data_IF_613456861388
#
_entry.id   IF_613456861388
#
_cell.length_a   1.000
_cell.length_b   1.000
_cell.length_c   1.000
_cell.angle_alpha   90.00
_cell.angle_beta   90.00
_cell.angle_gamma   90.00
#
_symmetry.space_group_name_H-M   'P 1'
#
loop_
_entity.id
_entity.type
_entity.pdbx_description
1 polymer ?
#
# COMPACT_ATOMS: atom_id res chain seq x y z
N UNK A 1 -56.83 -9.77 -16.44
CA UNK A 1 -55.84 -10.84 -17.09
C UNK A 1 -54.77 -10.65 -18.10
N UNK A 2 -53.91 -11.67 -17.91
CA UNK A 2 -52.71 -12.50 -19.04
C UNK A 2 -51.45 -12.18 -18.66
N UNK A 3 -50.91 -13.48 -18.46
CA UNK A 3 -50.15 -14.34 -18.71
C UNK A 3 -48.81 -13.63 -18.60
N UNK A 4 -47.62 -14.67 -17.89
CA UNK A 4 -46.59 -14.39 -17.84
C UNK A 4 -45.73 -15.51 -18.98
N UNK A 5 -44.55 -15.24 -19.19
CA UNK A 5 -43.78 -16.60 -19.80
C UNK A 5 -42.96 -16.94 -19.00
N UNK A 6 -42.74 -18.45 -19.01
CA UNK A 6 -42.21 -19.07 -17.89
C UNK A 6 -40.52 -18.84 -18.25
N UNK A 7 -39.54 -18.72 -17.04
CA UNK A 7 -38.16 -19.03 -17.04
C UNK A 7 -37.92 -20.20 -17.50
N UNK A 8 -36.83 -20.64 -18.66
CA UNK A 8 -35.72 -21.55 -18.93
C UNK A 8 -34.52 -21.34 -18.10
N UNK A 9 -34.53 -22.61 -17.17
CA UNK A 9 -33.40 -22.79 -16.86
C UNK A 9 -32.68 -23.48 -17.86
N UNK A 10 -31.02 -23.32 -18.19
CA UNK A 10 -30.17 -23.91 -18.46
C UNK A 10 -28.67 -23.99 -17.65
N UNK A 11 -28.80 -25.26 -17.07
CA UNK A 11 -27.61 -25.61 -15.93
C UNK A 11 -26.70 -25.94 -17.34
N UNK A 12 -25.68 -25.92 -17.35
CA UNK A 12 -24.55 -26.43 -18.36
C UNK A 12 -23.03 -26.57 -16.70
N UNK A 13 -23.44 -28.12 -16.79
CA UNK A 13 -22.43 -28.56 -16.31
C UNK A 13 -21.00 -28.38 -16.38
N UNK A 14 -20.18 -28.38 -16.33
CA UNK A 14 -18.93 -27.98 -16.86
C UNK A 14 -17.95 -29.34 -16.04
N UNK A 15 -17.73 -30.14 -16.88
CA UNK A 15 -16.37 -30.90 -16.43
C UNK A 15 -15.23 -30.89 -16.41
N UNK A 16 -14.63 -30.91 -15.03
CA UNK A 16 -13.52 -30.76 -14.72
C UNK A 16 -12.28 -32.30 -14.25
N UNK A 17 -11.84 -32.18 -15.82
CA UNK A 17 -10.59 -33.61 -16.31
C UNK A 17 -9.34 -33.02 -15.55
N UNK A 18 -8.90 -33.58 -14.07
CA UNK A 18 -7.76 -33.71 -13.59
C UNK A 18 -7.20 -34.73 -14.19
N UNK A 19 -6.13 -33.98 -14.80
CA UNK A 19 -4.64 -34.24 -15.55
C UNK A 19 -3.39 -35.21 -13.76
N UNK A 20 -3.67 -36.21 -13.86
CA UNK A 20 -2.53 -36.49 -12.79
C UNK A 20 -1.28 -37.25 -13.46
N UNK A 21 -0.18 -36.10 -13.66
CA UNK A 21 1.12 -36.53 -14.09
C UNK A 21 2.03 -37.57 -12.96
N UNK A 22 2.42 -38.36 -13.29
CA UNK A 22 3.25 -39.45 -12.20
C UNK A 22 4.65 -38.90 -12.68
N UNK A 23 5.15 -38.31 -11.66
CA UNK A 23 7.12 -38.23 -11.99
C UNK A 23 7.37 -38.97 -11.13
N UNK A 24 8.66 -40.47 -12.01
CA UNK A 24 8.99 -41.37 -11.50
C UNK A 24 10.69 -40.53 -11.20
N UNK A 25 10.92 -40.44 -9.94
CA UNK A 25 12.24 -40.51 -9.15
C UNK A 25 13.36 -41.46 -9.71
N UNK A 26 14.14 -41.69 -10.61
CA UNK A 26 15.11 -42.66 -10.56
C UNK A 26 16.38 -42.32 -9.35
N UNK A 27 16.48 -43.58 -8.55
CA UNK A 27 17.93 -43.30 -8.03
C UNK A 27 19.34 -43.47 -8.14
N UNK A 28 19.94 -42.94 -7.71
CA UNK A 28 21.31 -43.20 -7.80
C UNK A 28 21.86 -43.27 -6.64
N UNK A 29 22.37 -44.38 -6.07
CA UNK A 29 23.28 -44.65 -4.84
C UNK A 29 24.20 -44.12 -4.68
N UNK A 30 25.00 -44.07 -3.12
CA UNK A 30 25.97 -44.27 -1.97
C UNK A 30 27.31 -42.99 -2.55
N UNK A 31 27.66 -42.25 -2.01
CA UNK A 31 28.87 -42.14 -1.48
C UNK A 31 28.85 -41.92 -0.02
N UNK A 32 29.19 -42.76 0.94
CA UNK A 32 29.67 -42.11 2.14
C UNK A 32 30.98 -41.41 2.09
N UNK A 33 30.49 -39.96 2.68
CA UNK A 33 31.64 -39.03 3.11
C UNK A 33 31.45 -39.20 5.00
N UNK A 34 32.37 -38.80 5.44
CA UNK A 34 32.32 -38.98 6.94
C UNK A 34 31.27 -37.37 7.35
N UNK A 35 30.51 -37.52 7.61
CA UNK A 35 29.60 -35.73 8.19
C UNK A 35 30.76 -35.07 9.23
N UNK A 36 30.97 -33.95 8.41
CA UNK A 36 31.23 -32.98 9.53
C UNK A 36 30.16 -32.58 10.03
N UNK A 37 30.10 -32.41 11.53
CA UNK A 37 28.95 -31.80 12.15
C UNK A 37 28.16 -30.36 11.35
N UNK A 38 27.15 -30.17 11.54
CA UNK A 38 27.05 -28.57 11.21
C UNK A 38 27.08 -27.58 12.24
N UNK A 39 28.56 -26.67 11.54
CA UNK A 39 29.21 -25.26 12.36
C UNK A 39 27.68 -24.48 12.68
N UNK A 40 27.62 -24.24 13.92
CA UNK A 40 26.24 -23.16 13.95
C UNK A 40 26.42 -22.28 13.16
N UNK A 41 25.67 -21.52 12.25
CA UNK A 41 25.42 -20.65 11.49
C UNK A 41 25.53 -19.47 12.45
N UNK A 42 26.71 -18.52 12.38
CA UNK A 42 26.56 -17.28 13.09
C UNK A 42 25.56 -16.43 12.74
N UNK A 43 24.91 -16.21 13.71
CA UNK A 43 23.82 -15.01 13.57
C UNK A 43 24.51 -14.07 12.97
N UNK A 44 24.01 -13.69 11.89
CA UNK A 44 24.58 -12.08 11.61
C UNK A 44 24.49 -11.09 12.46
N UNK A 45 25.67 -10.36 12.72
CA UNK A 45 25.64 -9.43 13.83
C UNK A 45 25.13 -8.17 13.42
N UNK A 46 24.11 -7.63 13.78
CA UNK A 46 23.27 -6.27 13.79
C UNK A 46 23.77 -5.36 13.02
N UNK A 47 24.08 -4.66 11.68
CA UNK A 47 24.92 -3.49 11.35
C UNK A 47 24.97 -2.65 12.27
N UNK A 48 25.65 -2.01 13.04
CA UNK A 48 25.66 -0.99 13.80
C UNK A 48 24.77 0.36 12.75
N UNK A 49 23.84 0.83 13.62
CA UNK A 49 23.20 2.15 12.59
C UNK A 49 24.08 2.99 12.31
N UNK A 50 23.70 3.39 10.93
CA UNK A 50 24.19 4.84 10.85
C UNK A 50 24.79 6.07 11.83
N UNK A 51 26.16 6.52 11.60
CA UNK A 51 26.72 7.61 12.55
C UNK A 51 25.53 8.20 12.82
N UNK A 52 25.20 8.72 13.83
CA UNK A 52 24.12 9.83 14.42
C UNK A 52 22.47 9.34 14.96
N UNK A 53 22.03 7.93 14.38
CA UNK A 53 21.41 7.47 14.69
C UNK A 53 21.33 6.62 16.44
N UNK A 54 19.98 6.62 16.96
CA UNK A 54 19.90 5.91 18.25
C UNK A 54 18.79 4.90 18.03
N UNK A 55 19.31 3.93 18.36
CA UNK A 55 18.61 2.52 18.32
C UNK A 55 17.56 2.42 19.56
N UNK A 56 16.76 1.95 19.68
CA UNK A 56 15.97 1.88 20.98
C UNK A 56 15.51 0.49 20.63
N UNK A 57 14.99 -0.06 22.23
CA UNK A 57 14.20 -1.22 22.22
C UNK A 57 13.22 -1.88 20.78
N UNK A 58 12.93 -2.64 20.37
CA UNK A 58 12.19 -3.15 19.64
C UNK A 58 10.73 -3.45 20.42
N UNK A 59 9.71 -2.35 19.53
CA UNK A 59 8.36 -3.23 19.97
C UNK A 59 8.11 -4.54 19.30
N UNK A 60 7.38 -5.52 19.99
CA UNK A 60 6.79 -6.72 19.40
C UNK A 60 5.48 -6.92 19.46
N UNK A 61 4.53 -7.83 18.31
CA UNK A 61 3.54 -8.18 18.55
C UNK A 61 3.13 -9.29 18.03
N UNK A 62 1.45 -9.60 17.67
CA UNK A 62 1.56 -10.72 17.66
C UNK A 62 0.01 -10.11 17.01
N UNK A 63 -0.56 -9.87 15.55
CA UNK A 63 -2.06 -9.34 14.56
C UNK A 63 -1.93 -7.79 14.82
N UNK A 64 -3.01 -7.48 14.77
CA UNK A 64 -3.70 -5.85 14.80
C UNK A 64 -3.19 -5.53 16.22
N UNK A 65 -2.60 -4.30 16.28
CA UNK A 65 -2.44 -3.21 17.26
C UNK A 65 -3.23 -1.86 17.11
N UNK A 66 -4.25 -1.71 17.72
CA UNK A 66 -4.92 -0.65 16.93
C UNK A 66 -4.60 0.49 17.03
N UNK A 67 -4.85 1.91 17.01
CA UNK A 67 -4.85 3.34 17.97
C UNK A 67 -5.77 2.90 19.49
N UNK A 68 -5.34 3.23 20.35
CA UNK A 68 -3.78 3.67 20.64
C UNK A 68 -2.09 2.80 20.10
N UNK A 69 -2.49 1.56 20.15
CA UNK A 69 -1.29 0.95 19.84
C UNK A 69 -0.42 0.28 20.88
N UNK A 70 0.71 0.27 20.69
CA UNK A 70 1.60 0.03 21.56
C UNK A 70 2.89 1.35 21.79
N UNK A 71 3.34 1.34 23.48
CA UNK A 71 3.92 2.62 23.54
C UNK A 71 5.53 2.52 22.84
N UNK A 72 5.94 3.65 22.06
CA UNK A 72 6.89 4.01 21.69
C UNK A 72 7.79 5.29 22.50
N UNK A 73 8.31 4.82 23.28
CA UNK A 73 8.94 6.05 24.06
C UNK A 73 9.70 6.92 22.92
N UNK A 74 9.61 8.22 22.81
CA UNK A 74 11.00 9.13 21.78
C UNK A 74 11.93 9.18 22.38
N UNK A 75 12.72 9.57 21.53
CA UNK A 75 14.03 10.03 22.29
C UNK A 75 13.93 11.61 22.19
N UNK A 76 14.82 11.93 23.09
CA UNK A 76 14.92 13.36 23.62
C UNK A 76 15.79 13.96 22.68
N UNK A 77 15.33 14.91 21.60
CA UNK A 77 15.87 15.71 20.76
C UNK A 77 15.85 15.06 19.33
N UNK A 78 15.40 13.83 19.49
CA UNK A 78 15.07 13.24 18.09
C UNK A 78 13.95 14.55 17.21
N UNK A 79 14.57 14.40 15.64
CA UNK A 79 13.50 14.90 14.56
C UNK A 79 13.56 14.21 13.56
N UNK A 80 13.42 13.19 13.61
CA UNK A 80 12.73 11.98 12.91
C UNK A 80 12.99 10.69 13.15
N UNK A 81 12.42 9.49 12.53
CA UNK A 81 12.59 8.10 13.16
C UNK A 81 12.45 7.70 12.15
N UNK A 82 13.77 5.95 11.67
CA UNK A 82 12.94 5.39 11.06
C UNK A 82 12.92 4.56 11.77
N UNK A 83 11.69 3.29 11.36
CA UNK A 83 11.00 1.97 12.16
C UNK A 83 11.48 1.01 11.21
N UNK A 84 12.65 0.04 11.78
CA UNK A 84 12.32 -1.25 10.72
C UNK A 84 11.61 -2.13 11.18
N UNK A 85 10.63 -2.23 10.49
CA UNK A 85 9.23 -2.84 10.48
C UNK A 85 9.60 -4.47 9.91
N UNK A 86 9.56 -5.68 10.66
CA UNK A 86 9.27 -6.99 10.63
C UNK A 86 8.36 -7.81 10.37
N UNK A 87 7.89 -8.52 9.65
CA UNK A 87 6.65 -9.39 9.95
C UNK A 87 7.03 -10.51 9.09
N UNK A 88 6.73 -12.02 9.04
CA UNK A 88 6.56 -13.36 7.76
C UNK A 88 5.24 -12.93 7.32
N UNK A 89 5.32 -14.11 6.06
CA UNK A 89 4.18 -14.78 5.33
C UNK A 89 3.61 -13.98 3.91
N UNK A 90 4.27 -13.19 3.80
CA UNK A 90 3.81 -12.47 2.71
C UNK A 90 2.46 -11.38 2.68
N UNK A 91 2.20 -10.99 4.19
CA UNK A 91 1.02 -10.19 4.13
C UNK A 91 0.74 -8.60 4.13
N UNK A 92 0.57 -8.19 3.55
CA UNK A 92 -0.05 -6.96 3.83
C UNK A 92 0.10 -6.12 4.97
N UNK A 93 0.35 -4.80 5.57
CA UNK A 93 0.51 -4.38 6.63
C UNK A 93 0.44 -2.76 6.51
N UNK A 94 -0.11 -2.16 7.70
CA UNK A 94 -0.25 -0.69 7.43
C UNK A 94 0.60 -0.69 9.38
N UNK A 95 1.41 0.70 9.16
CA UNK A 95 1.54 0.97 10.65
C UNK A 95 1.47 2.59 10.84
N UNK A 96 1.49 3.10 11.56
CA UNK A 96 0.38 4.19 11.91
C UNK A 96 1.65 4.84 13.08
N UNK A 97 2.55 5.96 13.04
CA UNK A 97 3.18 6.56 14.09
C UNK A 97 1.84 7.50 14.66
N UNK A 98 1.20 7.13 16.53
CA UNK A 98 0.52 8.11 17.07
C UNK A 98 -0.56 7.89 16.19
N UNK A 99 -1.16 9.55 16.61
CA UNK A 99 -2.54 9.63 15.28
C UNK A 99 -1.83 10.61 14.29
N UNK A 100 -2.12 10.13 13.19
CA UNK A 100 -1.71 10.55 11.85
C UNK A 100 -2.43 11.50 11.09
N UNK A 101 -3.64 11.47 11.71
CA UNK A 101 -4.51 12.55 11.33
C UNK A 101 -4.70 13.51 11.92
N UNK A 102 -3.84 13.89 13.52
CA UNK A 102 -4.00 14.94 14.55
C UNK A 102 -2.74 15.38 14.01
N UNK A 103 -1.89 14.45 13.16
CA UNK A 103 -0.34 15.21 13.01
C UNK A 103 -0.14 15.46 11.44
N UNK A 104 -0.92 14.99 10.67
CA UNK A 104 -1.05 15.29 9.13
C UNK A 104 0.07 14.65 8.89
N UNK A 105 0.01 13.59 9.08
CA UNK A 105 1.32 12.21 8.74
C UNK A 105 0.52 11.25 8.27
N UNK A 106 0.75 10.63 7.48
CA UNK A 106 0.62 9.64 6.34
C UNK A 106 1.00 8.39 7.48
N UNK A 107 -0.07 7.64 7.37
CA UNK A 107 0.52 6.14 7.59
C UNK A 107 1.38 5.25 6.53
N UNK A 108 2.03 4.66 6.74
CA UNK A 108 3.01 3.29 5.75
C UNK A 108 2.82 2.33 5.79
N UNK A 109 2.36 1.73 4.44
CA UNK A 109 2.31 0.42 4.32
C UNK A 109 3.39 -0.37 3.44
N UNK A 110 3.07 -1.80 3.80
CA UNK A 110 3.89 -2.26 3.01
C UNK A 110 3.25 -3.74 3.07
N UNK A 111 4.58 -4.91 1.95
CA UNK A 111 4.63 -6.22 2.41
C UNK A 111 5.30 -7.21 3.20
N UNK A 112 5.21 -7.97 3.83
CA UNK A 112 5.56 -8.75 4.79
C UNK A 112 6.98 -9.86 4.12
N UNK A 113 8.32 -9.51 3.20
CA UNK A 113 9.02 -10.22 2.57
C UNK A 113 9.93 -9.89 3.17
N UNK A 114 10.30 -9.31 4.68
CA UNK A 114 11.93 -8.79 5.10
C UNK A 114 11.39 -8.05 6.40
N UNK A 115 12.38 -6.72 6.00
CA UNK A 115 12.60 -5.86 6.70
C UNK A 115 12.04 -4.84 5.98
N UNK A 116 11.14 -3.90 6.18
CA UNK A 116 10.53 -2.52 5.40
C UNK A 116 10.94 -1.48 7.09
N UNK A 117 11.66 -0.56 6.03
CA UNK A 117 11.71 0.82 6.65
C UNK A 117 11.06 1.77 6.45
N UNK A 118 10.53 2.19 7.82
CA UNK A 118 9.54 3.38 7.92
C UNK A 118 9.46 4.05 8.43
N UNK A 119 9.49 5.86 7.85
CA UNK A 119 10.15 6.97 8.04
C UNK A 119 8.85 8.12 8.37
N UNK A 120 9.00 8.57 9.90
CA UNK A 120 8.30 9.86 10.42
C UNK A 120 9.58 10.94 10.19
N UNK A 121 8.67 12.43 10.53
CA UNK A 121 9.29 13.46 11.13
C UNK A 121 8.75 13.16 12.36
N UNK A 122 9.35 13.22 13.74
CA UNK A 122 9.21 13.62 14.76
C UNK A 122 8.68 14.82 15.48
N UNK A 123 7.71 15.44 15.19
CA UNK A 123 7.46 16.70 15.72
C UNK A 123 7.24 16.79 17.48
N UNK A 124 7.20 18.06 17.65
CA UNK A 124 6.17 18.37 18.95
C UNK A 124 5.16 17.55 19.36
N UNK A 125 4.52 17.15 18.67
CA UNK A 125 2.98 16.45 18.80
C UNK A 125 3.19 15.26 18.76
N UNK A 126 4.34 14.81 18.07
CA UNK A 126 4.41 13.18 17.68
C UNK A 126 3.61 12.75 19.16
N UNK A 127 3.08 11.34 18.51
CA UNK A 127 2.37 10.33 19.60
C UNK A 127 3.37 9.84 20.33
N UNK A 128 3.68 8.80 21.30
CA UNK A 128 4.61 8.02 21.70
C UNK A 128 4.03 6.93 21.86
N UNK A 129 3.16 6.45 20.38
CA UNK A 129 2.47 5.57 20.02
C UNK A 129 2.21 4.60 18.73
N UNK A 130 2.50 3.34 18.64
CA UNK A 130 2.72 2.61 17.23
C UNK A 130 1.61 2.17 16.74
N UNK A 131 0.42 2.36 16.17
CA UNK A 131 -0.54 1.19 15.57
C UNK A 131 -0.40 0.61 14.77
N UNK A 132 -0.63 -0.85 14.85
CA UNK A 132 -0.21 -1.48 13.16
C UNK A 132 -1.85 -2.83 12.97
N UNK A 133 -1.34 -2.54 11.80
CA UNK A 133 -2.87 -3.49 11.34
C UNK A 133 -1.93 -4.20 9.78
N UNK A 134 -2.60 -5.71 10.29
CA UNK A 134 -1.74 -6.71 9.84
C UNK A 134 -2.88 -8.32 10.55
N UNK A 135 -2.92 -8.92 9.22
CA UNK A 135 -3.71 -10.00 9.83
C UNK A 135 -3.59 -10.89 11.42
N UNK A 136 -4.67 -11.22 11.72
CA UNK A 136 -4.44 -12.09 13.06
C UNK A 136 -3.21 -13.49 12.98
N UNK A 137 -2.63 -13.32 14.12
CA UNK A 137 -2.33 -14.06 14.43
C UNK A 137 -0.42 -13.87 13.96
N UNK A 138 -0.31 -13.06 12.79
CA UNK A 138 1.20 -12.99 12.52
C UNK A 138 1.73 -12.08 13.49
N UNK A 139 2.97 -12.66 13.53
CA UNK A 139 3.88 -11.66 14.47
C UNK A 139 4.74 -11.09 13.86
N UNK A 140 5.05 -10.10 14.50
CA UNK A 140 5.77 -8.41 14.07
C UNK A 140 6.95 -7.94 15.04
N UNK A 141 7.74 -7.37 14.43
CA UNK A 141 8.82 -6.47 15.22
C UNK A 141 9.00 -5.30 14.87
N UNK A 142 9.01 -4.09 15.75
CA UNK A 142 9.39 -2.75 14.99
C UNK A 142 10.27 -2.42 15.84
N UNK A 143 11.71 -1.81 14.91
CA UNK A 143 13.14 -1.59 15.83
C UNK A 143 13.26 -0.09 15.60
N UNK A 144 13.00 0.75 16.68
CA UNK A 144 13.22 2.69 16.00
C UNK A 144 14.77 2.60 16.31
N UNK A 145 14.66 3.65 15.32
CA UNK A 145 16.35 4.21 14.91
C UNK A 145 15.97 5.90 14.72
N UNK A 146 16.21 6.37 16.17
CA UNK A 146 15.83 7.76 16.00
C UNK A 146 16.88 8.94 15.52
N UNK A 147 16.78 9.80 14.76
CA UNK A 147 17.68 11.07 14.58
C UNK A 147 17.78 12.41 14.93
N UNK A 148 18.55 13.29 14.83
CA UNK A 148 18.56 14.65 15.29
C UNK A 148 18.10 15.49 14.04
N UNK A 149 18.76 14.69 13.14
CA UNK A 149 18.44 14.99 11.55
C UNK A 149 16.61 15.07 11.26
N UNK A 150 16.35 16.32 10.44
CA UNK A 150 15.24 16.12 10.08
C UNK A 150 14.61 15.44 9.06
N UNK A 151 13.22 14.69 9.26
CA UNK A 151 12.60 14.29 7.83
C UNK A 151 13.03 15.35 6.50
N UNK A 152 13.41 14.56 5.78
CA UNK A 152 13.68 14.80 4.47
C UNK A 152 12.26 14.84 3.67
N UNK A 153 11.21 15.81 3.43
CA UNK A 153 9.98 15.77 2.35
C UNK A 153 10.81 16.44 1.09
N UNK A 154 10.65 15.99 -0.26
CA UNK A 154 10.84 16.09 -1.44
C UNK A 154 9.98 17.32 -1.72
N UNK A 155 10.14 18.30 -1.96
CA UNK A 155 9.37 19.36 -2.46
C UNK A 155 8.52 19.26 -3.97
N UNK A 156 9.61 18.52 -4.72
CA UNK A 156 8.73 18.08 -5.99
C UNK A 156 7.69 17.30 -6.32
N UNK A 157 8.15 15.64 -5.32
CA UNK A 157 7.25 15.17 -4.81
C UNK A 157 5.97 15.48 -4.19
N UNK A 158 6.09 16.25 -3.25
CA UNK A 158 5.10 16.82 -2.06
C UNK A 158 4.50 18.04 -3.58
N UNK A 159 4.59 18.74 -4.13
CA UNK A 159 3.95 19.45 -5.23
C UNK A 159 2.95 18.40 -6.28
N UNK A 160 3.53 17.81 -6.68
CA UNK A 160 3.07 16.32 -7.63
C UNK A 160 1.68 15.48 -6.37
N UNK A 161 2.10 15.10 -5.13
CA UNK A 161 0.76 14.76 -4.58
C UNK A 161 -0.10 15.62 -4.47
N UNK A 162 0.39 16.90 -3.63
CA UNK A 162 -1.00 17.78 -3.95
C UNK A 162 -1.75 17.76 -5.06
N UNK A 163 -1.02 18.21 -5.98
CA UNK A 163 -1.66 18.05 -7.01
C UNK A 163 -2.38 17.26 -7.83
N UNK A 164 -2.30 15.61 -7.43
CA UNK A 164 -2.90 14.19 -7.83
C UNK A 164 -4.22 14.30 -6.84
N UNK A 165 -4.57 14.79 -6.50
CA UNK A 165 -5.52 14.76 -5.33
C UNK A 165 -6.76 15.33 -5.72
N UNK A 166 -6.57 16.15 -6.66
CA UNK A 166 -7.75 16.81 -7.55
C UNK A 166 -8.29 15.32 -8.73
N UNK A 167 -7.33 14.82 -9.93
CA UNK A 167 -7.63 14.20 -10.94
C UNK A 167 -8.41 13.11 -10.30
N UNK A 168 -7.36 12.26 -9.10
CA UNK A 168 -7.52 10.93 -8.51
C UNK A 168 -8.61 10.94 -7.83
N UNK A 169 -9.56 12.45 -7.40
CA UNK A 169 -10.85 12.75 -6.35
C UNK A 169 -12.15 12.42 -7.55
N UNK A 170 -11.87 13.10 -8.91
CA UNK A 170 -12.52 13.04 -10.36
C UNK A 170 -12.63 11.66 -10.39
N UNK A 171 -11.72 11.01 -10.79
CA UNK A 171 -12.29 9.35 -11.01
C UNK A 171 -13.05 8.93 -10.39
N UNK A 172 -12.71 8.86 -8.79
CA UNK A 172 -13.80 8.05 -7.59
C UNK A 172 -15.28 8.54 -7.81
N UNK A 173 -15.20 9.92 -8.16
CA UNK A 173 -16.84 10.71 -8.11
C UNK A 173 -17.45 10.61 -9.13
N UNK A 174 -16.46 10.05 -10.47
CA UNK A 174 -17.17 9.92 -11.49
C UNK A 174 -17.89 8.69 -11.44
N UNK A 175 -17.31 7.67 -11.01
CA UNK A 175 -17.57 6.38 -10.82
C UNK A 175 -19.06 6.02 -9.73
N UNK A 176 -18.28 6.71 -8.23
CA UNK A 176 -19.79 6.79 -7.09
C UNK A 176 -20.60 7.23 -7.50
N UNK A 177 -20.38 8.39 -8.56
CA UNK A 177 -21.65 8.91 -8.64
C UNK A 177 -22.64 8.55 -10.08
N UNK A 178 -22.03 7.73 -10.38
CA UNK A 178 -22.75 7.01 -11.74
C UNK A 178 -23.40 5.74 -11.12
N UNK A 179 -22.71 5.04 -10.51
CA UNK A 179 -23.08 3.60 -9.89
C UNK A 179 -23.47 3.93 -9.03
N UNK A 180 -23.63 4.46 -8.32
CA UNK A 180 -24.19 4.60 -6.49
C UNK A 180 -24.68 5.09 -6.44
N UNK A 181 -24.64 6.69 -6.63
CA UNK A 181 -26.05 7.82 -6.82
C UNK A 181 -26.84 8.13 -7.62
N UNK A 182 -26.55 7.54 -9.19
CA UNK A 182 -27.00 7.90 -10.21
C UNK A 182 -27.10 9.41 -10.83
N UNK A 183 -26.36 10.16 -10.00
CA UNK A 183 -26.16 11.26 -10.15
C UNK A 183 -25.84 11.72 -11.52
N UNK A 184 -25.93 11.66 -12.36
CA UNK A 184 -25.46 11.63 -14.02
C UNK A 184 -25.71 10.78 -15.06
N UNK A 185 -25.82 10.83 -15.66
CA UNK A 185 -26.10 9.44 -17.13
C UNK A 185 -24.56 9.45 -17.67
N UNK A 186 -24.35 8.10 -18.25
CA UNK A 186 -23.02 7.70 -19.04
C UNK A 186 -22.15 8.45 -19.54
N UNK A 187 -23.01 9.32 -20.78
CA UNK A 187 -22.65 10.59 -21.26
C UNK A 187 -21.66 11.56 -20.21
N UNK A 188 -22.18 11.89 -19.27
CA UNK A 188 -21.62 12.81 -18.22
C UNK A 188 -20.45 11.97 -16.89
N UNK A 189 -20.38 10.79 -16.90
CA UNK A 189 -19.95 10.13 -16.22
C UNK A 189 -18.43 9.88 -17.29
N UNK A 190 -18.65 9.76 -18.39
CA UNK A 190 -17.59 9.51 -19.71
C UNK A 190 -16.74 10.56 -19.83
N UNK A 191 -17.50 12.05 -19.51
CA UNK A 191 -17.02 13.61 -19.66
C UNK A 191 -15.83 13.82 -18.69
N UNK A 192 -16.43 13.07 -17.22
CA UNK A 192 -15.68 13.29 -16.02
C UNK A 192 -14.47 12.42 -15.95
N UNK A 193 -14.41 11.73 -16.47
CA UNK A 193 -13.47 10.54 -16.65
C UNK A 193 -12.24 10.77 -17.81
N UNK A 194 -12.69 11.49 -18.60
CA UNK A 194 -11.97 12.25 -19.97
C UNK A 194 -11.25 13.64 -19.42
N UNK A 195 -11.51 14.48 -18.52
CA UNK A 195 -11.28 15.57 -18.02
C UNK A 195 -9.68 15.37 -17.04
N UNK A 196 -10.00 13.68 -15.99
CA UNK A 196 -8.89 13.41 -15.28
C UNK A 196 -8.09 13.00 -16.06
N UNK A 197 -8.34 12.17 -17.02
CA UNK A 197 -7.49 11.71 -17.75
C UNK A 197 -6.55 12.56 -18.62
N UNK A 198 -7.21 13.64 -18.73
CA UNK A 198 -6.40 14.97 -19.39
C UNK A 198 -5.42 15.46 -18.40
N UNK A 199 -5.73 15.67 -17.11
CA UNK A 199 -4.95 16.35 -16.31
C UNK A 199 -3.49 15.38 -15.84
N UNK A 200 -4.34 14.11 -15.68
CA UNK A 200 -3.46 12.92 -15.32
C UNK A 200 -2.20 12.61 -16.38
N UNK A 201 -2.38 12.86 -17.55
CA UNK A 201 -1.62 12.58 -18.77
C UNK A 201 -0.76 13.78 -18.33
N UNK A 202 -1.20 14.79 -18.73
CA UNK A 202 -0.48 16.22 -17.93
C UNK A 202 0.66 15.76 -17.15
N UNK A 203 0.32 15.87 -15.95
CA UNK A 203 1.25 15.78 -15.02
C UNK A 203 2.36 14.52 -14.95
N UNK A 204 1.63 13.21 -16.08
CA UNK A 204 2.63 12.57 -16.15
C UNK A 204 3.97 12.77 -17.10
N UNK A 205 3.20 13.93 -18.14
CA UNK A 205 4.44 14.28 -19.01
C UNK A 205 5.16 15.01 -18.88
N UNK A 206 4.88 15.61 -17.55
CA UNK A 206 5.85 17.02 -16.59
C UNK A 206 5.90 16.64 -15.75
N UNK A 207 5.98 15.18 -14.79
CA UNK A 207 6.67 14.71 -13.76
C UNK A 207 8.01 14.48 -13.94
N UNK A 208 8.53 14.92 -13.25
CA UNK A 208 10.18 14.72 -12.61
C UNK A 208 10.21 13.94 -11.64
N UNK A 209 9.50 12.99 -10.94
CA UNK A 209 9.12 11.95 -9.58
C UNK A 209 9.63 10.79 -10.74
N UNK A 210 9.10 9.78 -9.04
CA UNK A 210 8.94 8.60 -9.66
C UNK A 210 7.71 8.26 -10.19
N UNK A 211 6.33 9.09 -9.79
CA UNK A 211 5.18 8.90 -10.19
C UNK A 211 4.65 9.06 -11.78
N UNK A 212 5.90 9.53 -12.07
CA UNK A 212 5.26 9.21 -14.29
C UNK A 212 4.89 8.34 -14.74
N UNK A 213 5.09 6.85 -13.97
CA UNK A 213 4.65 6.27 -15.20
C UNK A 213 3.55 5.88 -14.48
N UNK A 214 2.84 5.99 -13.06
CA UNK A 214 1.94 5.82 -12.67
C UNK A 214 1.03 7.08 -12.66
N UNK A 215 0.68 7.92 -13.05
CA UNK A 215 -0.24 9.08 -13.71
C UNK A 215 -0.08 8.66 -15.29
N UNK A 216 0.77 7.85 -15.94
CA UNK A 216 0.58 7.67 -17.18
C UNK A 216 -0.53 6.58 -17.33
N UNK A 217 -0.31 5.55 -16.39
CA UNK A 217 -0.90 4.13 -16.79
C UNK A 217 -2.56 4.74 -16.17
N UNK A 218 -2.87 5.52 -15.32
CA UNK A 218 -3.25 6.03 -14.52
C UNK A 218 -4.67 7.14 -15.73
N UNK A 219 -4.16 7.81 -16.54
CA UNK A 219 -4.53 8.30 -17.32
C UNK A 219 -5.22 7.18 -18.65
N UNK A 220 -4.13 6.50 -19.09
CA UNK A 220 -4.68 5.68 -19.94
C UNK A 220 -5.88 4.60 -19.36
N UNK A 221 -6.05 4.57 -18.18
CA UNK A 221 -7.05 3.58 -17.93
C UNK A 221 -8.27 4.69 -18.19
N UNK A 222 -8.17 5.60 -17.41
CA UNK A 222 -9.06 6.24 -17.61
C UNK A 222 -9.81 6.89 -19.25
N UNK A 223 -9.07 7.23 -19.55
CA UNK A 223 -8.97 7.36 -21.28
C UNK A 223 -9.50 6.10 -22.34
N UNK A 224 -9.34 5.00 -21.53
CA UNK A 224 -9.85 3.22 -22.73
C UNK A 224 -10.87 3.44 -23.43
N UNK A 225 -11.18 3.37 -24.53
CA UNK A 225 -12.58 3.32 -24.97
C UNK A 225 -13.18 2.23 -24.95
N UNK A 226 -12.78 1.11 -23.43
CA UNK A 226 -13.54 -0.34 -22.99
C UNK A 226 -13.43 0.51 -21.81
N UNK A 227 -13.98 0.89 -20.89
CA UNK A 227 -14.09 1.92 -19.99
C UNK A 227 -15.43 0.82 -19.81
N UNK A 228 -16.07 0.47 -18.63
CA UNK A 228 -17.17 0.17 -17.82
C UNK A 228 -17.40 0.33 -16.65
N UNK A 229 -18.55 0.99 -16.76
CA UNK A 229 -19.65 1.78 -15.15
C UNK A 229 -19.02 0.60 -14.23
N UNK A 230 -18.60 0.95 -13.02
CA UNK A 230 -18.25 -0.27 -12.08
C UNK A 230 -17.02 -0.55 -12.04
N UNK A 231 -16.31 -1.01 -12.79
CA UNK A 231 -14.71 -1.67 -13.00
C UNK A 231 -13.43 -0.54 -13.01
N UNK A 232 -13.99 0.68 -13.47
CA UNK A 232 -12.84 1.93 -13.22
C UNK A 232 -12.17 1.64 -11.71
N UNK A 233 -12.48 1.81 -11.00
CA UNK A 233 -11.39 1.67 -9.42
C UNK A 233 -10.81 0.66 -9.32
N UNK A 234 -11.06 -0.43 -10.28
CA UNK A 234 -10.60 -1.75 -9.62
C UNK A 234 -9.55 -1.96 -10.99
N UNK A 235 -9.34 -1.30 -12.20
CA UNK A 235 -8.44 -1.36 -12.71
C UNK A 235 -7.55 -0.10 -12.59
N UNK A 236 -7.78 0.87 -12.26
CA UNK A 236 -6.80 2.28 -11.76
C UNK A 236 -6.23 1.15 -10.41
N UNK A 237 -6.65 0.51 -9.81
CA UNK A 237 -6.11 0.07 -7.87
C UNK A 237 -4.87 0.16 -7.75
N UNK A 238 -3.94 -0.58 -8.65
CA UNK A 238 -2.59 -0.71 -8.72
C UNK A 238 -1.83 0.26 -8.97
N UNK A 239 -2.14 1.59 -9.87
CA UNK A 239 -1.60 2.75 -9.81
C UNK A 239 -1.98 3.68 -9.39
N UNK A 240 -3.16 3.76 -8.65
CA UNK A 240 -3.53 4.30 -7.53
C UNK A 240 -2.55 3.73 -6.76
N UNK A 241 -2.53 2.79 -6.24
CA UNK A 241 -1.62 2.13 -4.54
C UNK A 241 -0.11 2.98 -4.39
N UNK A 242 0.62 2.70 -5.88
CA UNK A 242 1.72 3.23 -6.11
C UNK A 242 2.00 4.88 -6.30
N UNK A 243 0.79 5.55 -6.39
CA UNK A 243 0.78 7.03 -5.79
C UNK A 243 0.96 6.97 -4.75
N UNK A 244 -0.34 6.55 -4.22
CA UNK A 244 -0.45 7.16 -2.36
C UNK A 244 0.85 6.31 -1.64
N UNK A 245 1.41 5.20 -1.97
CA UNK A 245 2.36 4.97 -1.34
C UNK A 245 3.52 5.86 -1.33
N UNK A 246 3.71 6.18 -2.19
CA UNK A 246 4.63 7.14 -2.81
C UNK A 246 4.74 8.25 -2.05
N UNK A 247 3.44 9.14 -2.28
CA UNK A 247 3.00 10.02 -1.34
C UNK A 247 3.29 10.35 0.42
N UNK A 248 2.76 9.18 0.62
CA UNK A 248 2.67 8.38 1.90
C UNK A 248 4.25 8.66 2.58
N UNK A 249 5.01 8.07 2.13
CA UNK A 249 6.50 7.96 2.15
C UNK A 249 7.75 9.05 2.28
N UNK A 250 6.93 10.35 1.43
CA UNK A 250 7.17 11.72 1.70
C UNK A 250 6.23 12.12 2.78
N UNK A 251 5.73 11.56 3.46
CA UNK A 251 4.79 12.51 4.29
C UNK A 251 3.65 13.20 3.77
N UNK A 252 3.07 13.43 2.85
CA UNK A 252 1.75 13.81 1.84
C UNK A 252 0.33 12.96 1.41
N UNK A 253 0.32 12.91 2.84
CA UNK A 253 -0.94 11.91 2.36
C UNK A 253 -2.00 12.10 1.46
N UNK A 254 -2.49 11.41 0.63
CA UNK A 254 -3.11 12.07 -0.56
C UNK A 254 -4.72 11.42 0.22
N UNK A 255 -5.57 12.13 -0.19
CA UNK A 255 -7.00 11.77 0.40
C UNK A 255 -8.36 12.55 -0.82
N UNK A 256 -9.28 11.59 -0.47
CA UNK A 256 -10.60 11.74 -1.72
C UNK A 256 -11.14 13.04 -1.40
N UNK A 257 -11.29 13.69 -2.30
CA UNK A 257 -12.11 14.97 -2.21
C UNK A 257 -13.53 14.68 -2.73
N UNK A 258 -14.89 14.10 -2.02
CA UNK A 258 -15.81 13.26 -2.01
C UNK A 258 -17.17 14.58 -2.68
N UNK A 259 -17.57 14.41 -3.77
CA UNK A 259 -18.66 15.11 -4.57
C UNK A 259 -20.16 15.02 -3.64
N UNK A 260 -19.88 13.65 -3.49
CA UNK A 260 -21.31 12.56 -3.16
C UNK A 260 -20.38 11.82 -1.78
N UNK A 261 -21.78 11.78 -0.90
CA UNK A 261 -22.10 10.97 0.14
C UNK A 261 -21.26 11.48 1.08
N UNK A 262 -21.06 12.65 1.64
CA UNK A 262 -20.29 12.83 2.52
C UNK A 262 -21.11 13.30 3.64
#
# INVERSE_FOLDING_TARGET
>A
MTRSPARRDRARAAAVTVALLALTVSGCTAGTSPSAGPSPAATPAAADPPSGQISAEPVTGTGPSPYPGNDLPLTDGARSVIIEFACEGGHEFSVELGDSMAQGQAPLSGTSDGVTDLAWPVTGRASTSLSVVIPEGVDWSATPLFSAEEFFIDPDLEAECERAIVPLSALSNAESGFTVYAAFDETEWASRLDGAATELAAMGAESRTSLADSFTQLAAIASASDRVPGELLARTQEAHNRVSATCAENQTAIYTIAEFGG
#
